data_IF_622718819631
#
_entry.id   IF_622718819631
#
_cell.length_a   1.000
_cell.length_b   1.000
_cell.length_c   1.000
_cell.angle_alpha   90.00
_cell.angle_beta   90.00
_cell.angle_gamma   90.00
#
_symmetry.space_group_name_H-M   'P 1'
#
loop_
_entity.id
_entity.type
_entity.pdbx_description
1 polymer ?
#
# COMPACT_ATOMS: atom_id res chain seq x y z
N UNK A 1 18.01 13.67 -1.39
CA UNK A 1 17.42 12.95 -1.25
C UNK A 1 18.08 11.72 -0.21
N UNK A 2 17.39 12.32 1.41
CA UNK A 2 18.02 11.06 2.27
C UNK A 2 16.36 10.19 2.44
N UNK A 3 16.97 8.82 2.67
CA UNK A 3 16.16 7.31 3.11
C UNK A 3 15.45 7.95 4.57
N UNK A 4 14.47 7.96 5.33
CA UNK A 4 14.38 8.12 6.19
C UNK A 4 13.83 6.76 6.77
N UNK A 5 12.97 5.47 6.41
CA UNK A 5 12.36 4.75 6.87
C UNK A 5 11.91 4.30 5.55
N UNK A 6 11.66 2.40 6.32
CA UNK A 6 10.66 1.81 5.34
C UNK A 6 9.79 1.25 6.94
N UNK A 7 8.29 1.50 5.85
CA UNK A 7 7.36 0.89 6.80
C UNK A 7 7.21 -0.64 5.67
N UNK A 8 7.46 -1.32 6.41
CA UNK A 8 6.81 -3.18 5.75
C UNK A 8 5.64 -3.73 5.95
N UNK A 9 5.09 -2.56 7.08
CA UNK A 9 3.23 -2.85 7.42
C UNK A 9 2.68 -1.14 7.48
N UNK A 10 2.72 -0.67 6.20
CA UNK A 10 2.08 0.47 6.44
C UNK A 10 0.70 0.48 7.55
N UNK A 11 0.03 1.99 7.51
CA UNK A 11 -0.92 1.69 8.36
C UNK A 11 -1.99 1.84 7.38
N UNK A 12 -3.40 1.50 7.62
CA UNK A 12 -4.52 0.59 6.46
C UNK A 12 -5.52 2.12 6.58
N UNK A 13 -5.98 2.92 7.59
CA UNK A 13 -7.00 3.96 7.85
C UNK A 13 -7.00 4.83 6.89
N UNK A 14 -7.87 5.75 6.44
CA UNK A 14 -8.81 6.43 5.42
C UNK A 14 -7.66 7.32 5.22
N UNK A 15 -6.75 7.63 6.34
CA UNK A 15 -5.76 9.24 6.71
C UNK A 15 -4.24 8.74 6.58
N UNK A 16 -4.30 7.44 6.63
CA UNK A 16 -2.73 6.74 6.15
C UNK A 16 -2.62 7.09 4.82
N UNK A 17 -1.21 7.24 4.76
CA UNK A 17 -0.15 7.20 3.17
C UNK A 17 -0.85 6.06 2.19
N UNK A 18 -0.85 4.63 2.40
CA UNK A 18 -0.91 3.55 1.24
C UNK A 18 -2.56 3.75 0.87
N UNK A 19 -3.61 3.97 1.26
CA UNK A 19 -4.60 4.17 1.15
C UNK A 19 -4.83 5.35 0.12
N UNK A 20 -4.26 6.85 0.90
CA UNK A 20 -4.34 8.00 0.04
C UNK A 20 -3.46 7.76 -1.60
N UNK A 21 -1.96 7.12 -1.31
CA UNK A 21 -1.94 6.51 -2.79
C UNK A 21 -2.05 6.12 -3.45
N UNK A 22 -2.65 4.80 -3.37
CA UNK A 22 -3.54 4.11 -3.87
C UNK A 22 -5.00 4.87 -4.56
N UNK A 23 -5.52 5.30 -4.10
CA UNK A 23 -6.36 6.41 -4.44
C UNK A 23 -5.87 7.13 -5.40
N UNK A 24 -4.87 7.95 -5.51
CA UNK A 24 -4.25 8.93 -6.58
C UNK A 24 -4.03 8.53 -7.48
N UNK A 25 -3.41 7.07 -7.43
CA UNK A 25 -2.85 6.06 -8.64
C UNK A 25 -4.02 5.17 -9.34
N UNK A 26 -5.44 5.45 -8.73
CA UNK A 26 -6.40 5.13 -9.20
C UNK A 26 -6.59 3.63 -9.32
N UNK A 27 -5.86 3.14 -8.21
CA UNK A 27 -6.15 1.67 -7.69
C UNK A 27 -6.42 1.59 -7.08
N UNK A 28 -7.49 0.58 -6.94
CA UNK A 28 -8.76 0.66 -5.75
C UNK A 28 -7.56 -0.50 -4.44
N UNK A 29 -8.14 -0.73 -3.46
CA UNK A 29 -7.88 -1.46 -2.07
C UNK A 29 -7.75 -2.78 -2.43
N UNK A 30 -8.61 -3.26 -2.65
CA UNK A 30 -8.77 -4.64 -3.07
C UNK A 30 -7.92 -5.33 -4.31
N UNK A 31 -7.75 -3.93 -5.03
CA UNK A 31 -6.69 -4.70 -6.45
C UNK A 31 -4.90 -4.71 -5.66
N UNK A 32 -5.08 -3.86 -5.00
CA UNK A 32 -3.62 -3.66 -4.47
C UNK A 32 -3.30 -5.23 -3.42
N UNK A 33 -4.29 -5.27 -2.01
CA UNK A 33 -3.97 -6.45 -1.45
C UNK A 33 -4.34 -7.71 -2.12
N UNK A 34 -5.37 -7.83 -3.25
CA UNK A 34 -4.98 -8.78 -4.42
C UNK A 34 -3.95 -9.41 -4.77
N UNK A 35 -3.10 -8.02 -5.12
CA UNK A 35 -1.54 -8.31 -6.01
C UNK A 35 -1.25 -8.88 -4.60
N UNK A 36 -0.99 -8.23 -3.21
CA UNK A 36 0.08 -8.73 -2.25
C UNK A 36 0.09 -10.02 -1.81
N UNK A 37 -1.69 -10.71 -1.76
CA UNK A 37 -1.62 -11.82 -1.51
C UNK A 37 -1.02 -13.20 -2.69
N UNK A 38 -1.09 -12.57 -3.84
CA UNK A 38 -0.78 -13.49 -4.81
C UNK A 38 0.67 -13.64 -4.64
N UNK A 39 1.26 -12.30 -4.41
CA UNK A 39 2.84 -12.19 -4.35
C UNK A 39 3.24 -12.91 -3.20
N UNK A 40 2.21 -13.20 -1.80
CA UNK A 40 2.75 -13.97 -0.41
C UNK A 40 2.61 -15.31 -1.08
N UNK A 41 2.09 -16.28 -1.96
CA UNK A 41 2.04 -17.35 -2.27
C UNK A 41 2.53 -18.01 -2.98
N UNK A 42 3.52 -17.09 -3.75
CA UNK A 42 4.44 -17.25 -4.65
C UNK A 42 5.63 -18.21 -4.01
#
# INVERSE_FOLDING_TARGET
PYMLEMNTTPGLTTESILPKQAKVAGISLAELFGSAIDEALK
#
